data_IF_755231143571
#
_entry.id   IF_755231143571
#
_cell.length_a   1.000
_cell.length_b   1.000
_cell.length_c   1.000
_cell.angle_alpha   90.00
_cell.angle_beta   90.00
_cell.angle_gamma   90.00
#
_symmetry.space_group_name_H-M   'P 1'
#
loop_
_entity.id
_entity.type
_entity.pdbx_description
1 polymer ?
#
# COMPACT_ATOMS: atom_id res chain seq x y z
N UNK A 1 -23.27 -24.07 4.45
CA UNK A 1 -23.43 -22.54 3.94
C UNK A 1 -22.11 -22.30 3.50
N UNK A 2 -21.96 -22.45 2.17
CA UNK A 2 -20.60 -22.31 1.87
C UNK A 2 -20.11 -20.68 2.35
N UNK A 3 -18.90 -20.44 2.69
CA UNK A 3 -18.76 -19.07 2.94
C UNK A 3 -18.38 -18.14 1.67
N UNK A 4 -19.29 -17.48 1.61
CA UNK A 4 -19.23 -16.41 0.34
C UNK A 4 -17.59 -15.45 0.15
N UNK A 5 -16.90 -16.03 0.05
CA UNK A 5 -15.35 -15.37 0.64
C UNK A 5 -15.49 -14.28 -0.82
N UNK A 6 -15.61 -13.25 -0.79
CA UNK A 6 -14.87 -12.52 -1.72
C UNK A 6 -13.18 -12.29 -1.52
N UNK A 7 -12.62 -13.20 -2.45
CA UNK A 7 -11.47 -12.75 -3.33
C UNK A 7 -10.80 -11.76 -3.45
N UNK A 8 -9.74 -10.81 -3.29
CA UNK A 8 -9.12 -9.59 -3.79
C UNK A 8 -7.79 -10.11 -4.37
N UNK A 9 -7.69 -9.85 -5.64
CA UNK A 9 -6.55 -10.35 -6.59
C UNK A 9 -5.62 -8.99 -6.65
N UNK A 10 -3.90 -8.62 -6.92
CA UNK A 10 -3.40 -7.72 -7.01
C UNK A 10 -2.94 -8.15 -8.47
N UNK A 11 -3.67 -7.85 -9.26
CA UNK A 11 -2.77 -7.65 -10.93
C UNK A 11 -1.87 -6.28 -11.29
N UNK A 12 -0.60 -7.19 -11.17
CA UNK A 12 0.47 -5.80 -11.61
C UNK A 12 0.19 -6.32 -13.10
N UNK A 13 0.90 -4.96 -13.82
CA UNK A 13 1.18 -4.60 -14.82
C UNK A 13 2.39 -5.84 -15.38
N UNK A 14 3.21 -6.33 -16.15
CA UNK A 14 4.24 -7.16 -16.53
C UNK A 14 5.43 -6.13 -16.30
N UNK A 15 5.21 -4.64 -16.50
CA UNK A 15 6.21 -3.73 -16.10
C UNK A 15 6.38 -3.50 -15.36
N UNK A 16 5.60 -3.76 -14.17
CA UNK A 16 5.49 -3.25 -12.54
C UNK A 16 6.43 -2.96 -12.04
N UNK A 17 7.66 -3.93 -11.84
CA UNK A 17 9.12 -3.85 -11.17
C UNK A 17 10.05 -3.23 -11.92
N UNK A 18 9.82 -3.12 -13.47
CA UNK A 18 10.86 -1.70 -14.22
C UNK A 18 10.44 -0.55 -14.16
N UNK A 19 9.01 -0.48 -13.55
CA UNK A 19 8.85 1.47 -13.53
C UNK A 19 9.81 1.76 -12.44
N UNK A 20 10.38 2.86 -13.10
CA UNK A 20 11.48 3.60 -12.44
C UNK A 20 11.31 4.19 -10.83
N UNK A 21 10.24 4.40 -10.58
CA UNK A 21 9.67 4.79 -8.80
C UNK A 21 9.69 3.19 -8.21
N UNK A 22 9.76 1.83 -8.64
CA UNK A 22 9.88 0.42 -7.72
C UNK A 22 11.25 0.18 -8.17
N UNK A 23 12.11 0.67 -9.03
CA UNK A 23 13.80 0.34 -9.07
C UNK A 23 14.41 1.11 -8.33
N UNK A 24 14.11 2.28 -8.52
CA UNK A 24 14.18 3.22 -7.57
C UNK A 24 14.16 2.60 -5.88
N UNK A 25 12.92 2.40 -5.45
CA UNK A 25 12.78 1.72 -4.13
C UNK A 25 13.01 0.73 -3.77
N UNK A 26 13.21 -0.48 -4.71
CA UNK A 26 13.94 -1.77 -4.51
C UNK A 26 15.44 -1.22 -4.58
N UNK A 27 16.38 -1.03 -4.97
CA UNK A 27 17.47 -0.10 -4.75
C UNK A 27 17.76 0.64 -3.58
N UNK A 28 17.10 0.93 -2.48
CA UNK A 28 16.62 1.71 -1.39
C UNK A 28 17.74 1.02 -0.33
N UNK A 29 18.25 0.85 1.25
CA UNK A 29 18.37 0.01 2.23
C UNK A 29 17.05 -0.05 2.83
N UNK A 30 16.87 -1.73 2.77
CA UNK A 30 15.55 -2.61 2.83
C UNK A 30 14.41 -2.15 2.10
N UNK A 31 15.25 -1.65 0.82
CA UNK A 31 14.12 -1.29 -0.79
C UNK A 31 12.92 -2.89 -0.62
N UNK A 32 13.50 -4.01 -0.66
CA UNK A 32 12.61 -5.47 -0.43
C UNK A 32 11.59 -5.27 0.56
N UNK A 33 11.86 -4.63 1.80
CA UNK A 33 11.22 -4.48 2.95
C UNK A 33 10.00 -3.79 2.60
N UNK A 34 10.66 -2.52 1.46
CA UNK A 34 9.70 -1.75 1.76
C UNK A 34 8.30 -1.73 0.25
N UNK A 35 8.84 -2.49 -0.64
CA UNK A 35 8.31 -3.02 -1.76
C UNK A 35 7.12 -4.13 -1.25
N UNK A 36 7.47 -4.97 0.06
CA UNK A 36 6.72 -6.10 0.22
C UNK A 36 5.35 -5.10 1.17
N UNK A 37 5.83 -3.93 1.70
CA UNK A 37 4.65 -3.31 2.55
C UNK A 37 3.68 -2.73 1.36
N UNK A 38 4.13 -2.22 0.04
CA UNK A 38 3.62 -1.47 -0.97
C UNK A 38 2.60 -2.74 -1.20
N UNK A 39 3.00 -3.58 -1.78
CA UNK A 39 1.83 -4.37 -2.60
C UNK A 39 1.42 -4.96 -1.41
N UNK A 40 1.42 -5.44 -0.23
CA UNK A 40 0.48 -5.10 0.61
C UNK A 40 -0.43 -4.61 0.83
N UNK A 41 0.23 -3.03 0.97
CA UNK A 41 -1.13 -2.10 1.48
C UNK A 41 -1.85 -1.67 -0.43
N UNK A 42 -1.90 -2.23 -1.06
CA UNK A 42 -2.41 -2.42 -2.33
C UNK A 42 -3.23 -3.10 -2.48
N UNK A 43 -3.06 -4.59 -1.95
CA UNK A 43 -3.81 -5.41 -1.89
C UNK A 43 -4.78 -5.35 -0.72
N UNK A 44 -4.37 -4.57 0.41
CA UNK A 44 -5.48 -4.07 1.24
C UNK A 44 -6.47 -3.07 0.77
N UNK A 45 -6.15 -1.98 -0.33
CA UNK A 45 -6.91 -1.13 -0.44
C UNK A 45 -7.93 -0.99 -1.58
N UNK A 46 -7.45 -2.76 -2.20
CA UNK A 46 -8.62 -2.96 -3.15
C UNK A 46 -10.35 -2.88 -2.46
N UNK A 47 -9.96 -3.36 -1.51
CA UNK A 47 -11.51 -3.02 -0.76
C UNK A 47 -12.30 -2.11 -1.05
N UNK A 48 -11.75 -0.77 -1.03
CA UNK A 48 -11.88 0.33 -0.64
C UNK A 48 -11.83 1.04 -1.99
N UNK A 49 -11.42 0.72 -3.49
CA UNK A 49 -11.37 1.34 -4.23
C UNK A 49 -10.45 2.02 -4.29
N UNK A 50 -8.65 1.17 -3.56
CA UNK A 50 -7.97 1.54 -3.76
C UNK A 50 -7.31 2.77 -2.52
N UNK A 51 -8.22 3.11 -1.37
CA UNK A 51 -8.45 3.82 -0.99
C UNK A 51 -8.30 3.48 0.32
N UNK A 52 -6.73 3.30 1.70
CA UNK A 52 -6.48 2.76 2.77
C UNK A 52 -7.21 3.27 4.23
N UNK A 53 -8.69 2.44 4.31
CA UNK A 53 -9.42 2.62 5.20
C UNK A 53 -10.02 1.60 5.59
N UNK A 54 -10.42 1.19 6.91
CA UNK A 54 -10.66 0.38 7.91
C UNK A 54 -12.35 0.64 7.65
N UNK A 55 -12.97 1.45 7.51
CA UNK A 55 -14.61 1.78 7.12
C UNK A 55 -14.70 3.34 6.30
N UNK A 56 -15.43 3.57 5.85
CA UNK A 56 -15.55 4.57 4.60
C UNK A 56 -15.33 5.77 5.22
N UNK A 57 -14.94 6.15 6.77
CA UNK A 57 -14.71 7.17 7.38
C UNK A 57 -13.45 7.05 8.43
N UNK A 58 -12.98 5.87 8.32
CA UNK A 58 -11.57 5.61 9.35
C UNK A 58 -10.25 5.37 8.07
N UNK A 59 -9.62 6.33 8.15
CA UNK A 59 -8.27 6.39 7.48
C UNK A 59 -7.31 4.91 8.31
N UNK A 60 -6.56 4.51 8.27
CA UNK A 60 -5.20 3.94 8.79
C UNK A 60 -4.49 4.47 8.96
N UNK A 61 -3.96 4.44 10.12
CA UNK A 61 -2.70 5.08 10.86
C UNK A 61 -1.85 4.39 10.26
N UNK A 62 -0.49 4.56 10.86
CA UNK A 62 0.70 3.86 10.63
C UNK A 62 1.23 2.53 11.57
N UNK A 63 0.11 2.71 12.58
CA UNK A 63 0.05 1.54 13.61
C UNK A 63 -1.00 0.54 13.06
N UNK A 64 -1.71 0.64 12.61
CA UNK A 64 -2.66 -0.04 11.90
C UNK A 64 -2.19 -0.79 10.37
N UNK A 65 -1.52 -0.11 9.84
CA UNK A 65 -0.45 -0.36 8.72
C UNK A 65 0.46 -1.30 9.25
N UNK A 66 1.25 -1.12 10.32
CA UNK A 66 2.33 -2.18 11.05
C UNK A 66 1.84 -3.43 11.35
N UNK A 67 0.45 -3.13 11.94
CA UNK A 67 -0.30 -4.42 12.50
C UNK A 67 -0.17 -5.23 11.36
N UNK A 68 -1.28 -5.03 9.98
CA UNK A 68 -1.60 -5.74 8.74
C UNK A 68 -0.17 -5.73 7.87
N UNK A 69 0.36 -5.32 8.10
CA UNK A 69 1.98 -6.06 7.03
C UNK A 69 2.76 -6.37 7.79
N UNK A 70 3.02 -6.31 9.06
CA UNK A 70 3.39 -6.95 10.00
C UNK A 70 4.48 -6.53 10.72
N UNK A 71 4.91 -5.31 10.34
CA UNK A 71 5.82 -4.60 10.69
C UNK A 71 6.34 -3.79 11.69
N UNK A 72 7.48 -3.54 11.85
CA UNK A 72 7.62 -2.23 13.04
C UNK A 72 6.82 -1.12 12.60
N UNK A 73 6.42 -0.21 13.67
CA UNK A 73 5.81 1.27 13.14
C UNK A 73 6.69 1.88 12.92
N UNK A 74 7.76 2.44 13.40
CA UNK A 74 9.15 3.03 12.57
C UNK A 74 9.56 2.98 11.21
N UNK A 75 9.02 1.67 10.95
CA UNK A 75 9.56 1.18 9.29
C UNK A 75 8.73 1.47 8.69
N UNK A 76 7.52 1.76 9.00
CA UNK A 76 6.10 1.66 8.31
C UNK A 76 6.14 2.99 7.77
N UNK A 77 6.06 4.15 9.11
CA UNK A 77 6.51 5.42 8.90
C UNK A 77 7.65 6.59 7.99
N UNK A 78 8.94 5.11 7.90
CA UNK A 78 9.85 5.33 6.97
C UNK A 78 9.14 5.08 5.62
N UNK A 79 8.44 3.89 5.73
CA UNK A 79 8.04 3.77 4.04
C UNK A 79 7.03 4.46 3.41
N UNK A 80 6.39 4.73 4.27
CA UNK A 80 5.44 6.13 4.15
C UNK A 80 6.05 7.62 3.27
N UNK A 81 6.58 7.74 3.81
CA UNK A 81 7.07 8.92 3.73
C UNK A 81 8.42 8.81 2.46
N UNK A 82 8.80 7.70 2.01
CA UNK A 82 9.18 7.49 0.81
C UNK A 82 8.32 6.76 -0.32
N UNK A 83 7.10 6.28 0.17
CA UNK A 83 5.75 6.26 -0.85
C UNK A 83 5.21 7.60 -1.43
N UNK A 84 5.32 8.65 -0.70
CA UNK A 84 4.57 9.91 -1.13
C UNK A 84 5.49 10.64 -1.57
N UNK A 85 6.86 10.67 -1.53
CA UNK A 85 7.79 11.35 -2.33
C UNK A 85 8.31 10.47 -3.67
N UNK A 86 8.00 9.05 -3.64
CA UNK A 86 8.29 8.69 -4.75
C UNK A 86 6.61 8.54 -5.56
N UNK A 87 5.68 9.59 -5.33
CA UNK A 87 3.91 9.32 -6.06
C UNK A 87 3.45 8.13 -5.78
N UNK A 88 3.86 7.11 -5.10
CA UNK A 88 3.17 5.83 -5.03
C UNK A 88 2.02 5.97 -4.21
N UNK A 89 1.89 6.83 -3.36
CA UNK A 89 0.89 6.92 -2.10
C UNK A 89 0.75 8.67 -1.66
N UNK A 90 -0.62 8.40 -2.45
CA UNK A 90 -1.38 10.27 -1.96
C UNK A 90 -2.11 10.63 -0.86
N UNK A 91 -1.69 11.56 0.11
CA UNK A 91 -2.65 11.65 0.97
C UNK A 91 -4.01 12.73 0.51
N UNK A 92 -5.17 11.91 0.90
CA UNK A 92 -6.51 12.26 0.78
C UNK A 92 -6.75 13.30 1.22
N UNK A 93 -7.71 14.47 0.91
CA UNK A 93 -8.72 15.70 2.02
C UNK A 93 -9.02 15.02 3.55
N UNK A 94 -9.16 13.70 3.69
CA UNK A 94 -10.04 13.24 4.80
C UNK A 94 -8.80 12.45 5.66
N UNK A 95 -7.36 12.75 5.14
CA UNK A 95 -6.37 12.04 5.76
C UNK A 95 -6.16 10.86 5.56
N UNK A 96 -7.24 9.81 4.85
CA UNK A 96 -6.96 8.47 3.99
C UNK A 96 -5.81 8.95 3.18
N UNK A 97 -4.84 7.71 2.69
CA UNK A 97 -3.98 7.42 1.65
C UNK A 97 -4.88 6.53 0.62
N UNK A 98 -4.07 7.11 -0.55
CA UNK A 98 -4.61 6.55 -2.18
C UNK A 98 -3.28 5.96 -2.82
N UNK A 99 -3.56 4.99 -3.29
CA UNK A 99 -2.46 4.54 -3.90
C UNK A 99 -3.07 4.66 -5.32
N UNK A 100 -1.50 5.22 -5.87
CA UNK A 100 -1.68 6.13 -7.22
C UNK A 100 -1.26 5.15 -8.31
N UNK A 101 -1.12 3.99 -8.33
CA UNK A 101 -0.92 2.64 -9.43
C UNK A 101 -2.25 1.98 -9.15
N UNK A 102 -3.13 1.78 -8.56
CA UNK A 102 -4.41 1.17 -8.90
C UNK A 102 -5.73 1.23 -10.18
N UNK A 103 -5.12 0.67 -11.15
CA UNK A 103 -6.47 0.77 -12.13
C UNK A 103 -7.54 -0.69 -11.24
N UNK A 104 -8.82 0.20 -10.86
CA UNK A 104 -9.94 -0.52 -10.57
C UNK A 104 -10.79 -1.45 -12.05
#
# INVERSE_FOLDING_TARGET
>A
MADNRKYYYLKLKESYFDEDAIVLLESMQDGMLYSNILLKMYLKSLKNGGKLQLAENIPYTAQMIATITRQQVGTVERALQIFMKLGLVEPLQNGALYMSNIEL
#
